data_IF_374343767046
#
_entry.id   IF_374343767046
#
_cell.length_a   1.000
_cell.length_b   1.000
_cell.length_c   1.000
_cell.angle_alpha   90.00
_cell.angle_beta   90.00
_cell.angle_gamma   90.00
#
_symmetry.space_group_name_H-M   'P 1'
#
loop_
_entity.id
_entity.type
_entity.pdbx_description
1 polymer ?
#
# COMPACT_ATOMS: atom_id res chain seq x y z
N UNK A 1 8.73 23.50 0.81
CA UNK A 1 7.49 22.48 0.21
C UNK A 1 7.81 21.86 -0.52
N UNK A 2 7.54 22.84 -2.03
CA UNK A 2 8.12 22.46 -2.97
C UNK A 2 9.43 21.31 -3.24
N UNK A 3 10.18 21.75 -2.50
CA UNK A 3 11.15 20.65 -2.64
C UNK A 3 11.27 19.33 -1.75
N UNK A 4 10.31 19.24 -0.67
CA UNK A 4 9.49 18.23 -0.20
C UNK A 4 8.47 17.55 -0.84
N UNK A 5 8.08 17.91 -2.37
CA UNK A 5 7.40 17.35 -3.08
C UNK A 5 5.83 17.49 -3.11
N UNK A 6 5.61 18.92 -2.51
CA UNK A 6 4.10 19.37 -2.70
C UNK A 6 3.79 20.05 -3.53
N UNK A 7 3.07 19.85 -4.28
CA UNK A 7 2.45 20.65 -5.56
C UNK A 7 1.75 22.28 -4.79
N UNK A 8 2.36 23.33 -4.79
CA UNK A 8 1.94 24.70 -4.08
C UNK A 8 1.08 25.54 -5.33
N UNK A 9 -0.17 25.98 -4.51
CA UNK A 9 -0.64 26.89 -5.47
C UNK A 9 -0.64 28.08 -4.39
N UNK A 10 -0.65 29.33 -5.21
CA UNK A 10 -0.38 30.88 -4.75
C UNK A 10 -1.83 31.90 -5.53
N UNK A 11 -2.45 32.14 -4.16
CA UNK A 11 -4.04 32.71 -5.04
C UNK A 11 -3.97 34.20 -4.36
N UNK A 12 -4.55 35.34 -4.75
CA UNK A 12 -5.11 36.30 -4.61
C UNK A 12 -5.05 36.49 -2.82
N UNK A 13 -4.27 37.88 -2.85
CA UNK A 13 -4.11 38.02 -1.37
C UNK A 13 -3.16 37.68 -0.40
N UNK A 14 -2.36 36.77 -1.00
CA UNK A 14 -1.30 36.11 -0.42
C UNK A 14 -1.75 34.10 0.32
N UNK A 15 -3.18 33.80 -0.08
CA UNK A 15 -3.06 32.62 0.02
C UNK A 15 -2.75 31.70 -0.41
N UNK A 16 -2.26 30.69 0.22
CA UNK A 16 -1.52 29.56 -0.36
C UNK A 16 -2.47 28.68 0.12
N UNK A 17 -2.19 27.16 -1.02
CA UNK A 17 -2.96 26.50 -0.99
C UNK A 17 -1.47 25.14 -1.15
N UNK A 18 -1.76 23.62 -0.79
CA UNK A 18 -0.56 22.54 -0.99
C UNK A 18 -1.43 21.42 -1.50
N UNK A 19 -0.59 20.73 -2.35
CA UNK A 19 -1.35 19.39 -2.35
C UNK A 19 -0.10 18.52 -1.84
N UNK A 20 -0.35 17.29 -1.11
CA UNK A 20 0.65 16.70 -0.92
C UNK A 20 0.60 15.03 -1.82
N UNK A 21 1.63 14.71 -2.03
CA UNK A 21 1.79 13.50 -2.80
C UNK A 21 0.08 12.18 -1.98
N UNK A 22 -0.34 11.91 -3.31
CA UNK A 22 -1.30 11.24 -2.67
C UNK A 22 -2.62 11.71 -2.03
N UNK A 23 -3.08 12.90 -2.29
CA UNK A 23 -4.02 13.88 -2.20
C UNK A 23 -4.85 14.08 -3.62
N UNK A 24 -6.17 13.86 -3.37
CA UNK A 24 -6.99 14.47 -4.96
C UNK A 24 -7.28 15.87 -5.24
N UNK A 25 -7.00 16.86 -3.92
CA UNK A 25 -7.13 17.85 -3.55
C UNK A 25 -6.87 18.84 -2.98
N UNK A 26 -6.27 20.24 -3.34
CA UNK A 26 -5.61 20.78 -2.27
C UNK A 26 -6.13 21.63 -1.14
N UNK A 27 -5.27 21.25 0.11
CA UNK A 27 -5.21 21.83 1.10
C UNK A 27 -4.97 23.34 1.35
N UNK A 28 -5.71 24.10 1.89
CA UNK A 28 -5.60 25.44 2.15
C UNK A 28 -4.67 25.61 3.52
N UNK A 29 -3.90 26.64 3.40
CA UNK A 29 -2.87 26.95 4.48
C UNK A 29 -3.75 27.81 5.44
N UNK A 30 -4.01 27.85 6.44
CA UNK A 30 -4.90 28.55 7.07
C UNK A 30 -5.12 27.64 8.61
N UNK A 31 -5.37 28.56 9.58
CA UNK A 31 -5.87 27.66 11.18
C UNK A 31 -7.54 27.17 10.73
N UNK A 32 -7.96 27.41 10.27
CA UNK A 32 -9.74 26.69 10.51
C UNK A 32 -9.64 25.68 9.42
N UNK A 33 -8.26 25.16 8.47
CA UNK A 33 -8.15 23.55 8.01
C UNK A 33 -7.23 23.13 8.71
N UNK A 34 -6.34 23.67 8.96
CA UNK A 34 -5.06 22.61 9.85
C UNK A 34 -4.79 22.71 11.25
N UNK A 35 -5.64 23.48 11.88
CA UNK A 35 -5.34 23.94 13.50
C UNK A 35 -4.92 24.87 14.20
N UNK A 36 -5.44 25.82 14.96
CA UNK A 36 -4.72 26.87 15.46
C UNK A 36 -2.72 26.85 15.55
N UNK A 37 -2.29 27.52 14.82
CA UNK A 37 -0.92 27.62 14.83
C UNK A 37 -0.09 27.50 13.43
N UNK A 38 -1.21 26.86 12.93
CA UNK A 38 -0.84 26.83 11.03
C UNK A 38 -1.43 27.87 10.32
N UNK A 39 -1.66 29.50 10.75
CA UNK A 39 -1.64 30.04 9.74
C UNK A 39 -0.44 30.72 8.75
N UNK A 40 -0.27 31.54 7.78
CA UNK A 40 0.70 32.09 7.29
C UNK A 40 1.60 32.59 8.23
N UNK A 41 1.19 33.44 8.74
CA UNK A 41 1.91 34.49 9.89
C UNK A 41 2.78 33.82 10.73
N UNK A 42 1.65 32.88 11.51
CA UNK A 42 2.32 31.90 12.02
C UNK A 42 3.35 30.96 12.09
N UNK A 43 3.20 30.41 10.79
CA UNK A 43 4.25 29.52 10.23
C UNK A 43 5.73 30.55 10.11
N UNK A 44 5.73 32.16 9.48
CA UNK A 44 6.66 32.89 8.95
C UNK A 44 7.15 32.69 11.22
N UNK A 45 6.55 33.31 11.76
CA UNK A 45 7.43 33.50 13.29
C UNK A 45 7.87 32.28 13.99
N UNK A 46 7.07 31.50 13.36
CA UNK A 46 8.18 30.17 13.59
C UNK A 46 9.37 29.35 12.78
N UNK A 47 9.26 29.90 11.59
CA UNK A 47 11.10 30.21 10.59
C UNK A 47 11.76 31.51 10.99
N UNK A 48 11.25 32.39 11.73
CA UNK A 48 12.06 33.40 12.25
C UNK A 48 12.41 33.40 13.47
N UNK A 49 12.07 32.17 13.97
CA UNK A 49 12.79 31.67 15.35
C UNK A 49 11.75 32.17 16.68
N UNK A 50 10.77 33.18 16.42
CA UNK A 50 9.51 34.40 17.14
C UNK A 50 8.88 33.21 17.79
N UNK A 51 8.70 31.85 17.58
CA UNK A 51 7.46 31.32 18.07
C UNK A 51 8.00 29.82 18.41
N UNK A 52 7.59 29.08 19.20
CA UNK A 52 7.86 27.45 19.19
C UNK A 52 7.10 27.07 17.98
N UNK A 53 7.52 25.81 17.78
CA UNK A 53 6.44 25.05 16.93
C UNK A 53 5.79 24.14 17.38
N UNK A 54 4.29 24.52 16.87
CA UNK A 54 3.14 24.01 16.80
C UNK A 54 3.30 22.78 17.64
N UNK A 55 2.72 22.20 19.25
CA UNK A 55 2.92 20.79 19.37
C UNK A 55 1.21 19.96 18.08
N UNK A 56 1.67 19.00 17.71
CA UNK A 56 0.61 18.29 17.15
C UNK A 56 0.56 16.92 17.98
N UNK A 57 -0.45 16.86 18.08
CA UNK A 57 -0.98 15.43 19.37
C UNK A 57 -0.43 14.41 18.30
N UNK A 58 0.63 13.58 19.35
CA UNK A 58 1.09 12.90 18.52
C UNK A 58 0.32 11.47 18.71
N UNK A 59 -0.48 11.55 19.50
CA UNK A 59 -1.11 9.91 19.04
C UNK A 59 -2.60 10.17 19.26
N UNK A 60 -3.73 11.17 18.61
CA UNK A 60 -4.65 10.79 17.90
C UNK A 60 -4.96 9.71 17.35
N UNK A 61 -5.63 8.34 18.20
CA UNK A 61 -5.94 7.17 17.62
C UNK A 61 -6.89 7.76 16.32
N UNK A 62 -6.30 7.22 15.12
CA UNK A 62 -7.12 7.35 14.19
C UNK A 62 -8.48 7.17 13.91
N UNK A 63 -9.73 8.06 13.62
CA UNK A 63 -10.82 7.88 13.85
C UNK A 63 -11.54 6.84 13.54
N UNK A 64 -11.96 5.97 14.40
CA UNK A 64 -12.44 4.53 14.10
C UNK A 64 -13.57 4.27 12.94
N UNK A 65 -13.00 3.33 12.11
CA UNK A 65 -12.97 3.18 11.22
C UNK A 65 -14.38 2.33 11.21
N UNK A 66 -15.51 3.51 11.03
CA UNK A 66 -17.14 3.23 11.15
C UNK A 66 -17.26 2.37 9.96
N UNK A 67 -18.05 1.26 9.95
CA UNK A 67 -18.34 1.06 8.07
C UNK A 67 -19.75 1.63 8.15
N UNK A 68 -19.85 2.68 7.72
CA UNK A 68 -20.32 3.87 7.84
C UNK A 68 -21.37 3.95 6.53
N UNK A 69 -22.35 2.81 6.78
CA UNK A 69 -23.41 2.66 5.02
C UNK A 69 -24.26 3.27 5.28
N UNK A 70 -24.89 4.51 6.40
CA UNK A 70 -25.41 5.15 6.95
C UNK A 70 -24.62 6.27 7.29
N UNK A 71 -25.14 7.40 7.16
CA UNK A 71 -24.91 8.95 7.39
C UNK A 71 -25.76 8.91 8.95
N UNK A 72 -24.33 9.72 9.29
CA UNK A 72 -25.30 9.97 10.65
C UNK A 72 -25.86 11.49 10.67
N UNK A 73 -27.10 11.66 10.25
CA UNK A 73 -27.64 12.98 9.77
C UNK A 73 -27.48 13.80 11.16
N UNK A 74 -27.45 13.81 12.60
CA UNK A 74 -27.42 14.79 13.92
C UNK A 74 -26.07 14.98 13.70
N UNK A 75 -25.14 14.50 13.69
CA UNK A 75 -23.24 15.06 13.33
C UNK A 75 -23.26 15.79 11.99
N UNK A 76 -24.46 15.63 10.57
CA UNK A 76 -24.36 16.52 9.57
C UNK A 76 -24.86 17.63 10.23
N UNK A 77 -26.23 17.74 10.76
CA UNK A 77 -27.15 18.77 10.93
C UNK A 77 -26.05 19.74 12.07
N UNK A 78 -25.20 19.29 12.97
CA UNK A 78 -23.99 19.97 13.54
C UNK A 78 -23.10 20.71 12.88
N UNK A 79 -22.74 20.19 11.80
CA UNK A 79 -21.85 20.91 11.03
C UNK A 79 -22.58 21.68 10.08
N UNK A 80 -23.66 21.76 10.87
CA UNK A 80 -24.35 23.14 9.30
C UNK A 80 -24.90 23.05 8.44
N UNK A 81 -25.58 21.42 8.16
CA UNK A 81 -26.26 21.17 6.91
C UNK A 81 -27.71 21.43 7.19
N UNK A 82 -28.15 22.17 5.76
CA UNK A 82 -30.00 22.12 5.92
C UNK A 82 -30.91 21.64 6.00
N UNK A 83 -31.61 21.90 5.96
CA UNK A 83 -33.03 21.08 6.10
C UNK A 83 -33.26 19.94 5.02
N UNK A 84 -32.57 20.76 3.49
CA UNK A 84 -33.17 19.85 2.69
C UNK A 84 -31.72 18.30 2.27
N UNK A 85 -31.02 18.83 3.19
CA UNK A 85 -30.27 17.81 3.11
C UNK A 85 -30.14 16.92 4.11
N UNK A 86 -30.90 17.24 5.35
CA UNK A 86 -31.64 16.19 6.36
C UNK A 86 -32.37 15.43 5.70
N UNK A 87 -33.04 15.81 4.70
CA UNK A 87 -34.60 14.96 3.84
C UNK A 87 -33.55 14.17 2.89
N UNK A 88 -33.09 14.29 2.40
CA UNK A 88 -32.05 13.64 1.23
C UNK A 88 -31.03 12.23 1.62
N UNK A 89 -30.61 13.12 3.38
CA UNK A 89 -30.25 11.97 4.00
C UNK A 89 -30.24 10.69 5.05
N UNK A 90 -32.13 11.00 4.82
CA UNK A 90 -33.14 10.06 5.03
C UNK A 90 -33.30 9.16 4.62
N UNK A 91 -33.72 9.52 3.08
CA UNK A 91 -34.54 8.69 2.08
C UNK A 91 -32.76 7.70 1.69
N UNK A 92 -31.73 8.00 1.64
CA UNK A 92 -30.30 7.57 1.47
C UNK A 92 -30.08 6.51 2.23
N UNK A 93 -30.44 6.76 4.24
CA UNK A 93 -30.17 5.93 4.49
C UNK A 93 -31.37 5.27 4.26
N UNK A 94 -32.46 4.97 4.50
CA UNK A 94 -33.61 3.96 3.96
C UNK A 94 -33.36 3.41 2.89
N UNK A 95 -32.48 3.72 2.39
CA UNK A 95 -32.33 2.98 0.75
C UNK A 95 -31.12 1.84 1.26
N UNK A 96 -30.26 2.37 1.75
CA UNK A 96 -28.97 1.99 2.20
C UNK A 96 -29.49 0.89 3.33
N UNK A 97 -30.19 0.98 4.34
CA UNK A 97 -30.88 -0.11 5.23
C UNK A 97 -31.41 -0.90 4.07
N UNK A 98 -32.34 -0.86 3.05
CA UNK A 98 -33.26 -2.28 1.97
C UNK A 98 -31.80 -2.99 1.70
N UNK A 99 -30.87 -2.40 0.99
CA UNK A 99 -29.90 -3.33 0.38
C UNK A 99 -29.10 -3.75 1.32
N UNK A 100 -28.64 -3.47 2.04
CA UNK A 100 -28.13 -3.94 3.64
C UNK A 100 -29.45 -5.29 4.28
N UNK A 101 -30.20 -5.21 4.27
CA UNK A 101 -31.45 -6.35 4.40
C UNK A 101 -31.94 -7.09 3.64
N UNK A 102 -31.87 -7.15 2.33
CA UNK A 102 -31.63 -7.68 1.13
C UNK A 102 -30.48 -8.43 0.90
N UNK A 103 -29.40 -8.01 0.70
CA UNK A 103 -28.19 -8.94 0.65
C UNK A 103 -28.46 -9.64 2.11
N UNK A 104 -28.38 -9.77 3.23
CA UNK A 104 -28.53 -10.36 4.26
C UNK A 104 -29.62 -11.54 4.27
N UNK A 105 -30.91 -11.32 3.74
CA UNK A 105 -31.76 -12.50 3.15
C UNK A 105 -31.16 -13.24 1.92
N UNK A 106 -30.88 -12.84 1.37
CA UNK A 106 -30.37 -13.17 0.27
C UNK A 106 -28.88 -14.45 -0.08
N UNK A 107 -28.33 -13.61 1.52
CA UNK A 107 -27.20 -14.88 1.33
C UNK A 107 -27.55 -15.94 2.89
N UNK A 108 -29.00 -15.65 3.40
CA UNK A 108 -28.85 -16.31 4.61
C UNK A 108 -28.48 -16.03 6.00
N UNK A 109 -28.11 -14.90 5.95
CA UNK A 109 -27.48 -14.00 6.90
C UNK A 109 -28.40 -13.61 8.31
N UNK A 110 -29.26 -13.93 8.32
CA UNK A 110 -30.40 -13.16 9.35
C UNK A 110 -30.12 -13.24 10.55
N UNK A 111 -29.22 -14.38 11.02
CA UNK A 111 -29.07 -15.10 11.96
C UNK A 111 -27.36 -14.92 12.53
N UNK A 112 -27.03 -14.46 13.54
CA UNK A 112 -25.70 -13.86 13.80
C UNK A 112 -24.98 -15.11 13.86
N UNK A 113 -25.31 -16.64 14.00
CA UNK A 113 -24.05 -17.58 14.24
C UNK A 113 -24.09 -17.89 12.65
N UNK A 114 -24.86 -17.57 12.08
CA UNK A 114 -25.15 -18.01 10.49
C UNK A 114 -23.95 -17.47 9.96
N UNK A 115 -23.67 -15.80 10.64
CA UNK A 115 -22.97 -14.66 9.97
C UNK A 115 -21.29 -15.18 10.91
N UNK A 116 -21.26 -15.45 11.64
CA UNK A 116 -20.02 -15.77 12.45
C UNK A 116 -19.60 -17.14 11.61
N UNK A 117 -20.51 -17.93 11.92
CA UNK A 117 -20.03 -19.21 10.89
C UNK A 117 -19.35 -19.26 9.28
N UNK A 118 -19.70 -18.08 8.79
CA UNK A 118 -19.66 -17.70 6.95
C UNK A 118 -18.23 -16.89 7.37
N UNK A 119 -18.09 -16.08 8.16
CA UNK A 119 -17.33 -14.85 7.91
C UNK A 119 -15.84 -16.23 8.90
N UNK A 120 -16.15 -17.26 9.44
CA UNK A 120 -15.17 -18.08 9.94
C UNK A 120 -14.57 -18.77 8.49
N UNK A 121 -15.37 -19.73 8.23
CA UNK A 121 -15.30 -20.61 6.85
C UNK A 121 -14.64 -19.55 5.44
N UNK A 122 -14.88 -18.25 5.37
CA UNK A 122 -14.48 -17.22 4.67
C UNK A 122 -12.94 -17.10 5.15
N UNK A 123 -12.60 -16.51 6.19
CA UNK A 123 -11.01 -16.89 6.77
C UNK A 123 -10.45 -17.71 6.67
N UNK A 124 -11.18 -18.83 6.34
CA UNK A 124 -10.49 -19.93 7.17
C UNK A 124 -10.07 -20.62 5.78
N UNK A 125 -10.70 -20.41 4.50
CA UNK A 125 -10.43 -20.34 2.67
C UNK A 125 -9.67 -19.60 2.76
N UNK A 126 -9.72 -18.37 2.99
CA UNK A 126 -8.08 -17.22 2.70
C UNK A 126 -7.05 -17.63 3.33
N UNK A 127 -7.01 -18.16 4.60
CA UNK A 127 -5.48 -18.83 4.91
C UNK A 127 -5.25 -19.46 4.42
N UNK A 128 -6.24 -20.64 4.07
CA UNK A 128 -6.09 -22.50 3.26
C UNK A 128 -4.92 -21.42 1.57
N UNK A 129 -5.88 -20.81 1.27
CA UNK A 129 -5.44 -20.20 -0.49
C UNK A 129 -4.04 -19.16 -0.16
N UNK A 130 -3.92 -18.66 0.84
CA UNK A 130 -2.45 -18.00 1.06
C UNK A 130 -1.63 -19.00 1.56
N UNK A 131 -1.50 -20.23 2.15
CA UNK A 131 -0.78 -21.11 1.91
C UNK A 131 -0.24 -22.12 0.61
N UNK A 132 -1.88 -22.19 -0.09
CA UNK A 132 -1.63 -22.85 -1.57
C UNK A 132 -0.93 -21.77 -2.43
N UNK A 133 -0.81 -20.43 -2.21
CA UNK A 133 -0.05 -19.47 -2.55
C UNK A 133 1.27 -19.58 -2.22
N UNK A 134 1.75 -19.31 -1.16
CA UNK A 134 3.02 -19.31 -0.38
C UNK A 134 3.65 -20.32 -1.43
N UNK A 135 3.13 -22.13 -1.12
CA UNK A 135 3.52 -23.06 -2.18
C UNK A 135 4.11 -22.79 -3.62
N UNK A 136 3.28 -22.56 -4.12
CA UNK A 136 2.87 -22.08 -5.64
C UNK A 136 4.54 -21.64 -5.98
N UNK A 137 4.35 -20.22 -5.00
CA UNK A 137 5.23 -18.77 -5.77
C UNK A 137 6.84 -19.44 -5.22
N UNK A 138 7.39 -20.42 -4.35
CA UNK A 138 7.99 -21.47 -3.58
C UNK A 138 8.65 -22.37 -5.28
N UNK A 139 7.86 -22.80 -5.36
CA UNK A 139 7.89 -24.02 -6.60
C UNK A 139 8.20 -22.84 -7.49
N UNK A 140 7.62 -21.72 -7.94
CA UNK A 140 8.16 -21.11 -8.91
C UNK A 140 9.50 -20.54 -8.99
N UNK A 141 9.38 -20.27 -7.98
CA UNK A 141 10.93 -19.30 -7.22
C UNK A 141 12.14 -20.68 -7.56
N UNK A 142 11.99 -22.08 -7.44
CA UNK A 142 12.63 -22.95 -7.51
C UNK A 142 13.01 -23.01 -8.74
N UNK A 143 11.41 -23.79 -10.07
CA UNK A 143 11.49 -23.80 -11.06
C UNK A 143 12.72 -22.69 -12.06
N UNK A 144 12.16 -20.86 -11.65
CA UNK A 144 12.74 -20.41 -12.52
C UNK A 144 14.63 -20.25 -11.96
N UNK A 145 15.42 -20.53 -10.84
CA UNK A 145 16.62 -20.76 -10.31
C UNK A 145 16.87 -21.98 -11.21
N UNK A 146 16.21 -23.10 -11.55
CA UNK A 146 16.82 -24.02 -12.49
C UNK A 146 16.95 -23.97 -13.99
N UNK A 147 15.81 -22.82 -13.95
CA UNK A 147 15.99 -22.71 -15.34
C UNK A 147 17.50 -21.43 -15.56
N UNK A 148 17.69 -20.74 -14.82
CA UNK A 148 18.80 -19.74 -14.89
C UNK A 148 19.76 -21.02 -14.77
N UNK A 149 20.29 -21.75 -13.57
CA UNK A 149 21.13 -22.76 -13.57
C UNK A 149 21.18 -23.92 -14.81
N UNK A 150 20.46 -24.11 -15.97
CA UNK A 150 20.40 -24.59 -16.83
C UNK A 150 21.09 -23.63 -18.28
N UNK A 151 20.58 -22.52 -18.03
CA UNK A 151 21.26 -21.73 -18.95
C UNK A 151 22.97 -20.92 -18.62
N UNK A 152 23.10 -20.70 -17.26
CA UNK A 152 24.19 -20.65 -16.89
C UNK A 152 25.80 -21.74 -17.36
N UNK A 153 25.01 -22.99 -16.85
CA UNK A 153 25.70 -24.30 -17.35
C UNK A 153 25.74 -24.53 -18.91
N UNK A 154 25.19 -24.05 -19.77
CA UNK A 154 24.96 -24.17 -21.37
C UNK A 154 25.77 -23.02 -21.95
N UNK A 155 26.01 -21.88 -21.21
CA UNK A 155 27.20 -20.65 -21.28
C UNK A 155 28.47 -21.45 -20.89
N UNK A 156 28.69 -22.02 -19.97
CA UNK A 156 29.93 -21.87 -19.10
C UNK A 156 30.32 -23.47 -19.90
N UNK A 157 30.02 -24.43 -20.60
CA UNK A 157 30.40 -25.57 -20.84
C UNK A 157 31.15 -25.50 -21.99
N UNK A 158 31.19 -24.68 -22.63
CA UNK A 158 32.13 -24.15 -24.33
C UNK A 158 33.49 -23.77 -23.69
N UNK A 159 33.69 -22.98 -22.46
CA UNK A 159 34.41 -22.65 -21.26
C UNK A 159 35.63 -23.59 -21.28
N UNK A 160 34.45 -24.57 -20.61
CA UNK A 160 35.29 -26.13 -19.92
C UNK A 160 35.79 -26.90 -21.00
N UNK A 161 34.89 -26.89 -22.04
CA UNK A 161 35.61 -28.00 -22.90
C UNK A 161 36.78 -27.47 -23.90
N UNK A 162 36.77 -25.73 -23.96
CA UNK A 162 38.35 -25.45 -23.90
C UNK A 162 39.31 -25.44 -23.02
N UNK A 163 38.56 -25.30 -22.03
CA UNK A 163 39.65 -25.62 -20.71
C UNK A 163 40.60 -27.14 -20.98
N UNK A 164 39.52 -28.23 -21.25
CA UNK A 164 39.91 -29.71 -21.57
C UNK A 164 40.71 -29.43 -22.61
N UNK A 165 40.63 -28.92 -23.98
CA UNK A 165 41.57 -29.10 -24.64
C UNK A 165 42.86 -28.58 -24.75
N UNK A 166 42.74 -27.04 -24.37
CA UNK A 166 44.19 -26.56 -23.34
C UNK A 166 44.96 -27.82 -22.38
N UNK A 167 44.49 -28.56 -22.46
CA UNK A 167 44.99 -30.04 -21.53
C UNK A 167 45.06 -28.81 -19.86
N UNK A 168 44.34 -28.67 -19.23
CA UNK A 168 43.94 -27.90 -18.13
C UNK A 168 44.82 -26.62 -17.69
N UNK A 169 45.71 -26.02 -18.60
CA UNK A 169 46.27 -25.22 -18.78
C UNK A 169 45.99 -23.96 -17.98
N UNK A 170 47.29 -23.40 -16.66
CA UNK A 170 47.07 -22.50 -15.28
C UNK A 170 46.69 -20.98 -16.44
N UNK A 171 47.12 -21.18 -17.21
CA UNK A 171 46.83 -19.78 -17.78
C UNK A 171 45.70 -19.44 -18.35
N UNK A 172 44.91 -20.74 -18.95
CA UNK A 172 43.67 -21.05 -19.40
C UNK A 172 43.11 -20.52 -18.24
N UNK A 173 42.94 -21.15 -17.26
CA UNK A 173 42.68 -21.34 -15.83
C UNK A 173 42.39 -19.57 -15.17
N UNK A 174 43.69 -19.02 -15.37
CA UNK A 174 43.76 -17.41 -15.11
C UNK A 174 42.66 -16.70 -15.71
N UNK A 175 42.47 -17.11 -16.66
CA UNK A 175 41.46 -15.97 -18.16
C UNK A 175 39.97 -16.70 -17.25
N UNK A 176 39.48 -17.85 -17.22
CA UNK A 176 38.51 -18.38 -17.20
C UNK A 176 37.90 -18.47 -16.41
N UNK A 177 38.88 -18.03 -15.06
CA UNK A 177 38.06 -18.33 -13.70
C UNK A 177 37.05 -18.25 -13.39
N UNK A 178 35.89 -17.45 -13.58
CA UNK A 178 34.65 -16.80 -12.81
C UNK A 178 33.78 -17.90 -14.46
N UNK A 179 33.95 -18.30 -15.57
CA UNK A 179 33.13 -19.01 -16.36
C UNK A 179 32.93 -20.49 -15.84
N UNK A 180 34.18 -21.11 -15.22
CA UNK A 180 34.68 -22.51 -14.75
C UNK A 180 34.42 -22.60 -13.51
N UNK A 181 34.13 -21.43 -12.75
CA UNK A 181 33.45 -21.13 -11.06
C UNK A 181 31.95 -21.53 -11.59
N UNK A 182 31.17 -21.13 -12.66
CA UNK A 182 30.29 -20.75 -13.03
C UNK A 182 29.85 -22.55 -13.40
N UNK A 183 30.58 -23.20 -14.50
CA UNK A 183 30.29 -24.35 -14.64
C UNK A 183 30.19 -25.21 -13.37
N UNK A 184 31.26 -25.38 -12.32
CA UNK A 184 31.17 -26.01 -11.75
C UNK A 184 30.51 -26.01 -10.36
N UNK A 185 29.73 -24.89 -10.02
CA UNK A 185 28.14 -24.64 -9.06
C UNK A 185 26.97 -25.24 -9.71
N UNK A 186 27.22 -25.48 -11.39
CA UNK A 186 25.48 -26.14 -11.56
C UNK A 186 25.53 -27.05 -11.32
N UNK A 187 26.40 -28.03 -11.58
CA UNK A 187 26.09 -29.52 -10.97
C UNK A 187 25.47 -29.61 -9.71
N UNK A 188 25.85 -28.60 -8.83
CA UNK A 188 25.28 -29.07 -7.42
C UNK A 188 23.93 -28.19 -7.30
N UNK A 189 22.94 -27.59 -8.11
CA UNK A 189 21.72 -27.03 -7.82
C UNK A 189 20.86 -28.00 -8.01
N UNK A 190 21.23 -28.94 -8.97
CA UNK A 190 19.93 -30.17 -9.37
C UNK A 190 19.69 -31.10 -8.24
N UNK A 191 20.39 -31.37 -7.44
CA UNK A 191 20.50 -32.29 -6.33
C UNK A 191 19.11 -30.95 -4.91
#
# INVERSE_FOLDING_TARGET
MEESGFAVKRGRGGVVSFLAPGQDKYTRLRASTLGAGFDPEDIRAVIAGERPLPELPKNAPPPARQVGLIIDIQKRMAEGKGPAYERWAKVYNLKQMAAALQFLQENNLTDYDALAAKTTAAVDRAHALAGELQTTEAALSKVSGLMGAVVDYAKARPVFDGYKAARYSKKYLAEHEAELATYRAAPGRYE
#
